data_IF_271100471033
#
_entry.id   IF_271100471033
#
_cell.length_a   1.000
_cell.length_b   1.000
_cell.length_c   1.000
_cell.angle_alpha   90.00
_cell.angle_beta   90.00
_cell.angle_gamma   90.00
#
_symmetry.space_group_name_H-M   'P 1'
#
loop_
_entity.id
_entity.type
_entity.pdbx_description
1 polymer ?
#
# COMPACT_ATOMS: atom_id res chain seq x y z
N UNK A 1 -22.70 0.79 3.36
CA UNK A 1 -21.33 0.72 4.13
C UNK A 1 -20.77 1.36 4.62
N UNK A 2 -20.43 1.79 6.30
CA UNK A 2 -20.18 3.15 6.90
C UNK A 2 -18.63 2.48 7.51
N UNK A 3 -17.66 2.70 6.82
CA UNK A 3 -16.43 2.06 7.56
C UNK A 3 -15.65 3.36 7.97
N UNK A 4 -15.81 3.50 9.18
CA UNK A 4 -15.17 5.02 9.73
C UNK A 4 -13.74 4.48 10.54
N UNK A 5 -12.58 4.53 10.63
CA UNK A 5 -11.39 4.31 11.35
C UNK A 5 -11.13 5.68 12.63
N UNK A 6 -10.03 5.58 12.90
CA UNK A 6 -9.21 6.59 13.84
C UNK A 6 -9.00 7.45 13.19
N UNK A 7 -8.28 6.81 12.18
CA UNK A 7 -7.53 8.18 11.05
C UNK A 7 -8.33 8.81 10.22
N UNK A 8 -8.62 10.05 10.72
CA UNK A 8 -9.73 10.75 10.20
C UNK A 8 -9.77 11.38 8.53
N UNK A 9 -8.51 11.17 8.32
CA UNK A 9 -8.18 11.21 6.92
C UNK A 9 -8.38 9.74 5.92
N UNK A 10 -8.57 8.55 6.26
CA UNK A 10 -8.43 7.47 5.77
C UNK A 10 -10.13 7.71 5.55
N UNK A 11 -10.87 7.52 4.23
CA UNK A 11 -12.18 7.50 3.97
C UNK A 11 -12.46 6.00 3.63
N UNK A 12 -14.02 6.13 3.55
CA UNK A 12 -14.19 4.16 2.85
C UNK A 12 -13.65 4.09 1.05
N UNK A 13 -13.22 5.15 0.58
CA UNK A 13 -12.32 4.88 -0.42
C UNK A 13 -11.47 3.81 -0.71
N UNK A 14 -10.73 4.01 0.31
CA UNK A 14 -9.82 2.83 0.35
C UNK A 14 -9.78 1.75 0.34
N UNK A 15 -11.38 1.12 0.41
CA UNK A 15 -11.34 -0.18 0.28
C UNK A 15 -12.03 -0.47 -1.17
N UNK A 16 -12.16 0.73 -1.93
CA UNK A 16 -11.91 0.55 -3.38
C UNK A 16 -11.48 -0.80 -4.00
N UNK A 17 -10.25 -0.71 -4.07
CA UNK A 17 -9.25 -1.54 -4.21
C UNK A 17 -9.41 -3.22 -4.13
N UNK A 18 -10.37 -3.54 -2.98
CA UNK A 18 -11.72 -5.03 -2.69
C UNK A 18 -12.27 -4.84 -4.02
N UNK A 19 -12.56 -4.46 -4.57
CA UNK A 19 -13.55 -4.99 -5.71
C UNK A 19 -12.88 -4.67 -7.30
N UNK A 20 -11.54 -4.38 -7.24
CA UNK A 20 -11.19 -5.02 -8.36
C UNK A 20 -10.96 -6.30 -9.17
N UNK A 21 -11.20 -7.23 -8.72
CA UNK A 21 -11.71 -8.31 -9.41
C UNK A 21 -13.37 -8.56 -9.88
N UNK A 22 -14.05 -7.55 -9.68
CA UNK A 22 -15.33 -7.16 -10.72
C UNK A 22 -14.98 -6.84 -12.04
N UNK A 23 -14.19 -5.69 -11.84
CA UNK A 23 -13.83 -4.47 -13.11
C UNK A 23 -13.30 -4.77 -13.83
N UNK A 24 -11.81 -5.17 -13.44
CA UNK A 24 -10.77 -5.73 -13.90
C UNK A 24 -10.71 -7.13 -14.36
N UNK A 25 -10.47 -7.27 -15.87
CA UNK A 25 -10.62 -8.51 -16.50
C UNK A 25 -9.25 -9.34 -16.38
N UNK A 26 -8.14 -8.22 -16.74
CA UNK A 26 -7.04 -9.21 -16.93
C UNK A 26 -6.44 -9.76 -15.65
N UNK A 27 -5.51 -10.92 -15.98
CA UNK A 27 -4.79 -11.90 -14.33
C UNK A 27 -4.29 -11.02 -13.55
N UNK A 28 -3.32 -9.88 -13.91
CA UNK A 28 -2.20 -9.02 -13.07
C UNK A 28 -3.01 -8.14 -13.38
N UNK A 29 -2.75 -6.95 -11.93
CA UNK A 29 -3.33 -5.99 -12.01
C UNK A 29 -2.24 -4.79 -11.04
N UNK A 30 -1.90 -3.69 -11.32
CA UNK A 30 -0.92 -2.78 -10.73
C UNK A 30 -2.25 -1.46 -10.24
N UNK A 31 -2.12 -1.91 -9.03
CA UNK A 31 -2.47 -0.39 -7.65
C UNK A 31 -1.93 0.49 -7.57
N UNK A 32 -2.01 1.12 -7.58
CA UNK A 32 -1.32 2.87 -7.42
C UNK A 32 -2.08 3.55 -6.38
N UNK A 33 -1.61 4.32 -5.27
CA UNK A 33 -2.57 4.95 -4.31
C UNK A 33 -2.39 6.38 -5.59
N UNK A 34 -3.05 7.74 -4.65
CA UNK A 34 -3.09 9.30 -5.47
C UNK A 34 -2.20 9.99 -4.94
N UNK A 35 -1.13 9.18 -4.40
CA UNK A 35 -0.22 10.23 -3.72
C UNK A 35 0.87 9.97 -3.94
N UNK A 36 1.26 9.38 -5.31
CA UNK A 36 2.59 8.84 -5.54
C UNK A 36 2.98 9.93 -6.76
N UNK A 37 4.78 9.60 -7.15
CA UNK A 37 4.75 9.88 -8.45
C UNK A 37 5.96 8.75 -9.22
N UNK A 38 5.76 8.47 -10.33
CA UNK A 38 6.74 7.65 -11.21
C UNK A 38 7.35 8.34 -11.89
N UNK A 39 8.75 7.73 -11.56
CA UNK A 39 9.47 8.19 -12.10
C UNK A 39 10.20 7.59 -13.25
N UNK A 40 9.86 6.37 -14.04
CA UNK A 40 10.07 5.85 -14.70
C UNK A 40 9.31 4.57 -15.14
N UNK A 41 10.18 3.78 -16.24
CA UNK A 41 9.77 3.09 -16.71
C UNK A 41 9.00 1.52 -15.62
N UNK A 42 7.99 1.12 -15.21
CA UNK A 42 7.53 0.50 -14.81
C UNK A 42 7.29 -1.42 -15.11
N UNK A 43 7.79 -1.39 -16.38
CA UNK A 43 7.70 -2.79 -16.99
C UNK A 43 8.59 -4.04 -15.80
N UNK A 44 9.01 -3.17 -15.76
CA UNK A 44 10.32 -4.33 -14.75
C UNK A 44 9.36 -5.06 -13.49
N UNK A 45 8.40 -3.93 -12.70
CA UNK A 45 7.65 -4.05 -11.98
C UNK A 45 6.30 -5.24 -12.35
N UNK A 46 5.78 -4.59 -13.44
CA UNK A 46 4.56 -5.63 -13.88
C UNK A 46 5.29 -6.94 -14.28
N UNK A 47 6.70 -7.15 -14.87
CA UNK A 47 7.58 -8.43 -15.50
C UNK A 47 7.25 -9.41 -13.90
N UNK A 48 7.33 -9.09 -12.51
CA UNK A 48 7.26 -9.36 -11.55
C UNK A 48 6.61 -10.86 -11.53
N UNK A 49 7.33 -12.38 -11.28
CA UNK A 49 6.54 -13.02 -11.12
C UNK A 49 6.02 -13.23 -9.82
N UNK A 50 4.49 -13.45 -9.73
CA UNK A 50 3.87 -13.77 -7.98
C UNK A 50 3.64 -15.06 -7.82
N UNK A 51 3.46 -16.07 -8.59
CA UNK A 51 3.32 -17.68 -8.17
C UNK A 51 1.97 -17.36 -7.51
N UNK A 52 2.24 -18.24 -6.23
CA UNK A 52 0.95 -18.27 -5.46
C UNK A 52 0.38 -17.32 -4.67
N UNK A 53 1.77 -15.97 -4.85
CA UNK A 53 1.24 -15.33 -3.39
C UNK A 53 -0.20 -14.02 -4.76
N UNK A 54 -0.92 -13.62 -3.45
CA UNK A 54 -1.89 -12.68 -3.49
C UNK A 54 -1.36 -11.19 -4.76
N UNK A 55 -0.58 -10.81 -3.81
CA UNK A 55 0.12 -9.80 -4.50
C UNK A 55 1.65 -9.29 -4.48
N UNK A 56 2.32 -8.76 -4.73
CA UNK A 56 3.68 -8.42 -5.09
C UNK A 56 3.82 -6.31 -4.57
N UNK A 57 4.34 -6.43 -3.21
CA UNK A 57 4.48 -5.25 -2.33
C UNK A 57 5.59 -4.81 -2.25
N UNK A 58 6.24 -3.91 -1.29
CA UNK A 58 7.28 -3.12 -0.35
C UNK A 58 6.44 -3.29 0.49
N UNK A 59 7.47 -3.75 1.81
CA UNK A 59 7.60 -3.96 3.04
C UNK A 59 7.05 -2.24 3.68
N UNK A 60 6.49 -2.31 4.87
CA UNK A 60 6.49 -1.40 5.58
C UNK A 60 7.40 -0.98 6.06
N UNK A 61 7.88 0.50 5.86
CA UNK A 61 8.83 1.02 6.67
C UNK A 61 8.40 1.79 7.87
N UNK A 62 7.37 1.69 7.87
CA UNK A 62 6.41 3.01 8.78
C UNK A 62 5.98 1.89 9.73
N UNK A 63 5.60 2.23 11.06
CA UNK A 63 4.98 1.37 12.24
C UNK A 63 5.77 0.64 12.93
N UNK A 64 5.13 -1.00 13.38
CA UNK A 64 5.84 -1.93 13.70
C UNK A 64 6.54 -2.36 12.72
N UNK A 65 7.18 -1.88 11.78
CA UNK A 65 8.04 -2.41 10.25
C UNK A 65 7.14 -4.10 9.84
N UNK A 66 6.00 -4.27 10.56
CA UNK A 66 5.73 -5.65 10.09
C UNK A 66 4.32 -5.50 8.89
N UNK A 67 4.46 -6.30 8.07
CA UNK A 67 3.83 -6.35 6.61
C UNK A 67 4.64 -5.28 5.98
N UNK A 68 3.71 -5.00 4.72
CA UNK A 68 3.44 -4.00 3.29
C UNK A 68 2.95 -2.98 3.63
N UNK A 69 3.76 -2.17 2.77
CA UNK A 69 2.48 -0.86 2.54
C UNK A 69 1.74 -1.47 1.02
N UNK A 70 0.79 -0.88 1.34
CA UNK A 70 -0.64 -1.01 0.53
C UNK A 70 -0.85 0.18 -0.70
N UNK A 71 0.12 1.13 -0.64
CA UNK A 71 -0.20 2.15 -1.32
C UNK A 71 0.33 1.49 -3.36
N UNK A 72 1.18 0.63 -3.23
CA UNK A 72 1.38 -0.18 -4.52
C UNK A 72 1.53 -1.59 -4.38
N UNK A 73 0.56 -2.34 -5.01
CA UNK A 73 0.21 -3.32 -5.08
C UNK A 73 0.55 -3.86 -6.57
N UNK A 74 1.12 -4.90 -6.89
CA UNK A 74 0.96 -5.98 -7.85
C UNK A 74 -0.23 -7.22 -7.40
N UNK A 75 -1.10 -7.29 -8.13
CA UNK A 75 -2.28 -8.23 -7.94
C UNK A 75 -2.21 -9.48 -8.88
N UNK A 76 -2.65 -10.44 -8.16
CA UNK A 76 -2.66 -11.31 -8.87
C UNK A 76 -3.79 -11.77 -8.96
N UNK A 77 -4.98 -10.97 -9.46
CA UNK A 77 -6.47 -10.73 -10.04
C UNK A 77 -6.83 -12.26 -10.23
N UNK A 78 -6.00 -13.20 -11.00
CA UNK A 78 -6.92 -14.11 -11.36
C UNK A 78 -6.83 -15.15 -10.44
N UNK A 79 -6.27 -15.15 -9.23
CA UNK A 79 -6.44 -15.89 -8.13
C UNK A 79 -6.74 -15.02 -7.11
N UNK A 80 -7.14 -13.96 -6.86
CA UNK A 80 -7.99 -12.85 -5.87
C UNK A 80 -9.61 -13.30 -6.53
N UNK A 81 -9.77 -13.88 -7.94
CA UNK A 81 -11.02 -14.43 -8.35
C UNK A 81 -11.49 -15.79 -8.21
N UNK A 82 -10.34 -16.78 -8.41
CA UNK A 82 -10.44 -17.89 -8.05
C UNK A 82 -10.51 -18.56 -6.76
N UNK A 83 -10.15 -17.72 -5.82
CA UNK A 83 -10.12 -17.62 -3.61
C UNK A 83 -11.07 -16.65 -3.45
N UNK A 84 -12.02 -16.38 -4.20
CA UNK A 84 -12.78 -14.96 -3.51
C UNK A 84 -12.20 -14.18 -2.72
N UNK A 85 -10.74 -13.25 -2.97
CA UNK A 85 -10.17 -12.62 -2.05
C UNK A 85 -11.48 -11.57 -1.64
N UNK A 86 -11.89 -11.06 -2.71
CA UNK A 86 -12.90 -9.64 -2.10
C UNK A 86 -14.02 -10.04 -0.92
N UNK A 87 -14.29 -11.47 -1.20
CA UNK A 87 -15.21 -11.55 0.24
C UNK A 87 -14.66 -11.93 1.42
N UNK A 88 -13.61 -12.50 1.28
CA UNK A 88 -12.43 -12.98 2.40
C UNK A 88 -12.16 -11.26 3.11
N UNK A 89 -11.80 -9.98 2.47
CA UNK A 89 -11.28 -9.20 2.79
C UNK A 89 -12.63 -8.17 3.35
N UNK A 90 -13.99 -8.38 2.77
CA UNK A 90 -15.25 -7.58 3.01
C UNK A 90 -15.72 -8.39 4.70
N UNK A 91 -15.48 -9.83 4.63
CA UNK A 91 -15.44 -10.81 5.52
C UNK A 91 -15.40 -9.90 7.48
N UNK A 92 -13.36 -9.97 6.73
CA UNK A 92 -12.76 -9.55 7.75
C UNK A 92 -12.62 -7.57 8.26
N UNK A 93 -13.18 -7.15 6.84
CA UNK A 93 -13.01 -5.92 7.10
C UNK A 93 -14.15 -5.75 8.05
N UNK A 94 -15.48 -6.22 8.52
CA UNK A 94 -16.94 -6.16 9.29
C UNK A 94 -16.48 -6.70 10.39
N UNK A 95 -15.32 -7.90 10.92
CA UNK A 95 -15.23 -8.18 11.77
C UNK A 95 -14.24 -6.99 12.69
N UNK A 96 -13.08 -6.31 11.87
CA UNK A 96 -11.88 -5.79 12.56
C UNK A 96 -12.26 -4.08 11.86
N UNK A 97 -12.42 -4.08 11.60
CA UNK A 97 -12.59 -2.56 10.89
C UNK A 97 -12.02 -1.33 11.86
N UNK A 98 -12.94 -1.79 13.29
CA UNK A 98 -13.14 -0.98 14.42
C UNK A 98 -11.90 -1.14 15.74
N UNK A 99 -10.76 -2.12 15.52
CA UNK A 99 -9.67 -2.71 15.82
C UNK A 99 -8.33 -2.08 15.41
N UNK A 100 -8.67 -1.93 14.17
CA UNK A 100 -6.89 -1.86 13.22
C UNK A 100 -6.82 -0.44 13.04
N UNK A 101 -5.76 0.11 13.09
CA UNK A 101 -4.65 1.08 13.18
C UNK A 101 -5.22 1.71 11.68
N UNK A 102 -4.61 1.15 10.70
CA UNK A 102 -4.22 1.82 9.72
C UNK A 102 -5.16 1.20 8.48
N UNK A 103 -6.51 1.13 8.68
CA UNK A 103 -7.37 1.16 7.91
C UNK A 103 -7.65 -0.36 7.04
N UNK A 104 -7.63 -0.49 5.65
CA UNK A 104 -7.84 -1.50 4.55
C UNK A 104 -6.36 -2.02 4.44
N UNK A 105 -4.89 -1.07 4.82
CA UNK A 105 -4.01 -1.88 4.76
C UNK A 105 -3.61 -2.93 5.71
N UNK A 106 -3.67 -2.30 7.45
CA UNK A 106 -4.21 -3.57 8.24
C UNK A 106 -4.79 -4.79 7.71
N UNK A 107 -5.90 -4.80 7.03
CA UNK A 107 -6.89 -5.83 6.69
C UNK A 107 -5.92 -6.86 5.35
N UNK A 108 -5.58 -6.11 4.06
CA UNK A 108 -4.47 -6.73 3.73
C UNK A 108 -3.93 -7.65 3.80
N UNK A 109 -2.90 -6.97 5.04
CA UNK A 109 -1.90 -7.50 5.62
C UNK A 109 -2.25 -8.84 6.75
N UNK A 110 -3.52 -8.53 7.35
CA UNK A 110 -3.60 -9.89 7.59
C UNK A 110 -4.07 -10.92 6.77
N UNK A 111 -5.09 -10.72 5.82
CA UNK A 111 -5.34 -11.46 4.86
C UNK A 111 -4.17 -12.10 4.26
N UNK A 112 -2.79 -10.83 3.83
CA UNK A 112 -2.25 -11.67 2.96
C UNK A 112 -0.78 -11.88 3.70
N UNK A 113 -0.79 -12.25 4.89
CA UNK A 113 0.66 -12.31 5.98
C UNK A 113 1.65 -13.19 5.35
N UNK A 114 1.05 -14.39 4.99
CA UNK A 114 1.87 -15.59 4.35
C UNK A 114 2.20 -15.53 2.75
N UNK A 115 1.17 -14.46 2.19
CA UNK A 115 1.19 -14.56 0.71
C UNK A 115 1.08 -13.52 0.21
N UNK A 116 2.83 -12.60 0.64
CA UNK A 116 2.72 -11.71 -0.35
C UNK A 116 4.28 -11.87 -1.28
N UNK A 117 4.69 -11.66 -2.21
CA UNK A 117 5.94 -11.70 -2.68
C UNK A 117 6.51 -9.90 -2.27
N UNK A 118 7.65 -9.80 -1.25
CA UNK A 118 8.39 -8.82 -0.66
C UNK A 118 9.46 -8.25 -2.09
N UNK A 119 8.75 -7.05 -2.92
CA UNK A 119 8.93 -6.33 -4.05
C UNK A 119 10.52 -5.25 -3.15
N UNK A 120 11.50 -4.93 -3.94
CA UNK A 120 12.50 -3.89 -3.81
C UNK A 120 11.91 -2.71 -3.55
N UNK A 121 12.80 -1.72 -2.69
CA UNK A 121 12.24 -0.11 -2.04
C UNK A 121 11.86 0.38 -3.30
N UNK A 122 12.70 0.50 -4.48
CA UNK A 122 12.32 1.33 -5.79
C UNK A 122 11.43 1.24 -6.05
N UNK A 123 9.96 0.25 -6.29
CA UNK A 123 8.85 0.22 -6.36
C UNK A 123 7.48 0.66 -5.75
N UNK A 124 8.19 1.17 -4.57
CA UNK A 124 7.52 1.99 -3.16
C UNK A 124 8.63 2.46 -2.57
N UNK A 125 9.12 3.88 -2.37
CA UNK A 125 9.97 4.13 -2.22
C UNK A 125 9.16 5.26 -0.93
N UNK A 126 9.14 4.97 0.32
CA UNK A 126 7.99 5.47 0.96
C UNK A 126 8.71 6.48 1.54
N UNK A 127 8.44 8.02 1.34
CA UNK A 127 8.71 9.43 1.88
C UNK A 127 7.55 9.83 3.02
N UNK A 128 8.25 10.41 4.26
CA UNK A 128 7.42 11.24 5.11
C UNK A 128 7.86 10.81 6.03
N UNK A 129 7.15 10.94 7.46
CA UNK A 129 7.22 10.67 9.06
C UNK A 129 6.31 9.95 9.25
N UNK A 130 6.56 9.05 10.25
CA UNK A 130 5.73 7.69 11.19
C UNK A 130 5.78 8.72 12.65
N UNK A 131 4.49 9.34 12.39
CA UNK A 131 3.63 9.94 13.89
C UNK A 131 3.69 9.05 15.24
N UNK A 132 3.12 7.94 14.53
CA UNK A 132 2.75 6.38 15.41
C UNK A 132 3.79 5.51 16.07
N UNK A 133 5.51 5.91 15.57
CA UNK A 133 6.25 5.33 15.92
C UNK A 133 6.14 5.48 17.81
N UNK A 134 5.66 4.56 18.19
CA UNK A 134 5.93 4.30 19.92
C UNK A 134 7.09 3.95 20.14
N UNK A 135 7.26 4.74 21.94
CA UNK A 135 8.69 4.34 21.94
C UNK A 135 9.94 4.26 22.01
N UNK A 136 10.08 5.16 20.55
CA UNK A 136 11.62 5.04 19.70
C UNK A 136 12.53 6.13 19.37
N UNK A 137 11.27 7.34 18.82
CA UNK A 137 11.41 8.32 18.03
C UNK A 137 10.71 8.18 16.51
N UNK A 138 10.31 9.60 16.07
CA UNK A 138 9.77 9.48 14.46
C UNK A 138 10.97 9.29 14.01
N UNK A 139 10.31 8.39 12.99
CA UNK A 139 11.58 7.82 11.64
C UNK A 139 10.91 8.86 10.39
N UNK A 140 11.95 9.68 9.94
CA UNK A 140 11.65 10.66 9.03
C UNK A 140 12.18 10.16 8.31
N UNK A 141 11.84 10.25 6.51
CA UNK A 141 12.60 9.26 5.29
C UNK A 141 12.17 10.65 4.37
N UNK A 142 12.62 11.58 4.22
CA UNK A 142 13.08 13.27 3.33
C UNK A 142 13.92 13.29 2.26
N UNK A 143 14.81 12.32 2.71
CA UNK A 143 16.04 12.23 1.32
C UNK A 143 15.93 11.17 0.23
N UNK A 144 15.45 11.65 -0.82
CA UNK A 144 15.47 10.66 -2.07
C UNK A 144 16.55 10.07 -2.66
N UNK A 145 17.35 8.94 -2.99
CA UNK A 145 18.03 8.83 -3.22
C UNK A 145 18.39 9.16 -4.74
N UNK A 146 19.11 9.78 -5.28
CA UNK A 146 19.39 10.22 -6.67
C UNK A 146 20.20 9.19 -7.81
N UNK A 147 20.59 9.05 -6.89
CA UNK A 147 21.30 6.86 -8.20
C UNK A 147 21.70 5.78 -7.02
N UNK A 148 21.06 5.15 -7.44
CA UNK A 148 19.86 4.97 -8.83
C UNK A 148 18.17 5.96 -8.08
N UNK A 149 17.56 6.63 -8.58
CA UNK A 149 15.99 7.15 -8.38
C UNK A 149 15.32 5.88 -8.30
N UNK A 150 14.71 5.70 -6.97
CA UNK A 150 13.18 4.95 -6.83
C UNK A 150 12.22 5.06 -8.15
N UNK A 151 12.04 4.13 -8.54
CA UNK A 151 11.11 3.85 -9.60
C UNK A 151 9.59 4.56 -9.18
N UNK A 152 9.29 4.68 -8.10
CA UNK A 152 8.06 5.61 -7.32
C UNK A 152 8.15 5.85 -6.22
N UNK A 153 8.02 6.67 -6.05
CA UNK A 153 8.00 8.10 -4.92
C UNK A 153 6.93 8.03 -4.13
N UNK A 154 6.33 7.69 -2.84
CA UNK A 154 5.38 7.47 -2.43
C UNK A 154 5.22 8.17 -0.92
N UNK A 155 4.66 9.29 -0.82
CA UNK A 155 4.02 10.70 0.04
C UNK A 155 3.14 10.25 1.03
N UNK A 156 3.50 9.12 1.69
CA UNK A 156 2.57 8.46 2.54
C UNK A 156 2.41 9.34 4.25
N UNK A 157 2.97 10.14 4.35
CA UNK A 157 2.60 11.42 5.43
C UNK A 157 1.15 12.16 5.07
N UNK A 158 0.41 12.93 5.81
CA UNK A 158 -0.46 14.02 5.56
C UNK A 158 0.59 15.31 4.87
N UNK A 159 1.89 15.88 4.80
CA UNK A 159 2.37 16.41 4.84
C UNK A 159 2.80 16.06 3.14
N UNK A 160 2.42 16.39 1.94
CA UNK A 160 2.84 16.13 0.63
C UNK A 160 3.69 17.42 -0.45
N UNK A 161 4.19 17.33 -0.96
CA UNK A 161 5.10 17.90 -2.04
C UNK A 161 4.30 19.42 -2.54
N UNK A 162 3.06 19.01 -3.34
CA UNK A 162 2.09 19.85 -3.45
C UNK A 162 1.48 20.56 -2.65
N UNK A 163 1.73 20.32 -1.22
CA UNK A 163 1.04 21.39 -0.16
C UNK A 163 1.60 22.80 0.37
N UNK A 164 1.16 23.91 0.37
CA UNK A 164 1.99 24.89 0.10
C UNK A 164 2.75 25.10 0.96
N UNK A 165 2.84 24.53 2.71
CA UNK A 165 3.65 24.89 3.13
C UNK A 165 4.07 23.42 3.38
N UNK A 166 4.69 22.46 2.81
CA UNK A 166 5.17 21.42 2.86
C UNK A 166 6.58 21.43 3.62
N UNK A 167 7.22 20.40 4.13
CA UNK A 167 8.42 20.51 4.43
C UNK A 167 8.93 19.42 3.37
N UNK A 168 8.06 18.47 3.06
CA UNK A 168 8.62 17.49 1.88
C UNK A 168 8.88 17.96 0.42
N UNK A 169 9.85 17.80 -0.09
CA UNK A 169 10.54 18.78 -1.48
C UNK A 169 10.58 17.47 -2.63
N UNK A 170 10.44 17.94 -3.82
CA UNK A 170 10.13 17.12 -4.72
C UNK A 170 11.76 17.28 -5.60
#
# INVERSE_FOLDING_TARGET
MNWTNRLGHINHMTFARYFIPDFVHEDKVLYLDSDLIVTGNLDSLFEQELGDNYVGAVRSCFGAGVGFNAGVLLINNRLWKEEHIRQKLVDITEREHANVGEGDQSILNMVFEDRYLNLPDTYNFQIGFDAGAAEGGHRFVFEIPLEPLPLILHYISPDKPWNQFSVVRL
#
